data_IF_955231193434
#
_entry.id   IF_955231193434
#
_cell.length_a   1.000
_cell.length_b   1.000
_cell.length_c   1.000
_cell.angle_alpha   90.00
_cell.angle_beta   90.00
_cell.angle_gamma   90.00
#
_symmetry.space_group_name_H-M   'P 1'
#
loop_
_entity.id
_entity.type
_entity.pdbx_description
1 polymer ?
#
# COMPACT_ATOMS: atom_id res chain seq x y z
N UNK A 1 16.15 -3.65 -12.93
CA UNK A 1 16.28 -3.17 -11.53
C UNK A 1 15.65 -1.76 -11.16
N UNK A 2 15.72 -0.65 -12.27
CA UNK A 2 15.60 0.69 -12.15
C UNK A 2 13.80 0.93 -11.83
N UNK A 3 13.31 0.54 -13.04
CA UNK A 3 11.61 0.48 -12.98
C UNK A 3 11.23 -0.53 -12.34
N UNK A 4 11.50 -2.08 -11.45
CA UNK A 4 11.14 -2.71 -10.74
C UNK A 4 11.80 -1.74 -9.18
N UNK A 5 12.17 -0.76 -8.97
CA UNK A 5 12.33 -0.21 -7.55
C UNK A 5 11.53 1.16 -7.96
N UNK A 6 10.53 1.85 -9.14
CA UNK A 6 10.04 2.62 -9.20
C UNK A 6 8.65 1.76 -8.92
N UNK A 7 8.21 1.24 -9.46
CA UNK A 7 6.96 0.35 -9.91
C UNK A 7 6.22 0.23 -8.38
N UNK A 8 7.16 -0.17 -7.41
CA UNK A 8 7.12 -1.54 -6.30
C UNK A 8 6.29 -0.02 -5.16
N UNK A 9 6.62 0.77 -5.51
CA UNK A 9 6.05 1.92 -4.21
C UNK A 9 4.85 2.31 -5.08
N UNK A 10 4.54 2.07 -6.18
CA UNK A 10 3.16 2.21 -6.80
C UNK A 10 1.90 1.06 -6.83
N UNK A 11 2.76 -0.32 -6.46
CA UNK A 11 2.03 -1.26 -5.78
C UNK A 11 1.93 -1.19 -4.68
N UNK A 12 2.83 -0.86 -3.47
CA UNK A 12 2.76 -0.84 -2.56
C UNK A 12 1.66 0.21 -1.63
N UNK A 13 1.95 1.48 -2.40
CA UNK A 13 0.54 2.54 -1.92
C UNK A 13 -0.60 2.25 -2.64
N UNK A 14 -0.81 1.39 -3.87
CA UNK A 14 -1.91 0.90 -3.69
C UNK A 14 -2.69 0.22 -3.38
N UNK A 15 -2.01 -1.20 -2.77
CA UNK A 15 -2.48 -2.16 -1.36
C UNK A 15 -2.65 -1.57 -0.48
N UNK A 16 -1.57 -1.01 -0.07
CA UNK A 16 -1.88 0.20 1.43
C UNK A 16 -3.47 0.42 1.47
N UNK A 17 -3.85 1.38 0.47
CA UNK A 17 -5.23 1.90 0.38
C UNK A 17 -5.94 1.00 0.47
N UNK A 18 -6.14 0.02 -0.25
CA UNK A 18 -7.12 -1.31 -0.24
C UNK A 18 -6.95 -2.33 0.79
N UNK A 19 -6.21 -2.34 2.12
CA UNK A 19 -5.60 -2.39 2.94
C UNK A 19 -6.74 -1.60 4.27
N UNK A 20 -6.61 -0.45 4.09
CA UNK A 20 -7.35 0.41 4.79
C UNK A 20 -6.11 1.03 5.83
N UNK A 21 -4.41 0.70 5.39
CA UNK A 21 -3.65 0.75 6.04
C UNK A 21 -3.21 2.74 6.12
N UNK A 22 -3.63 2.92 4.56
CA UNK A 22 -3.12 4.36 4.22
C UNK A 22 -4.19 5.32 3.62
N UNK A 23 -4.32 6.46 3.74
CA UNK A 23 -5.21 7.05 3.17
C UNK A 23 -4.56 8.32 3.02
N UNK A 24 -4.23 9.05 1.64
CA UNK A 24 -3.77 10.23 1.26
C UNK A 24 -4.65 11.59 1.47
N UNK A 25 -6.09 11.00 1.82
CA UNK A 25 -6.79 12.35 2.29
C UNK A 25 -7.47 12.23 3.81
N UNK A 26 -6.86 11.37 4.88
CA UNK A 26 -6.63 11.64 5.69
C UNK A 26 -5.68 11.18 6.60
N UNK A 27 -4.82 12.24 7.39
CA UNK A 27 -3.61 12.37 8.30
C UNK A 27 -3.92 11.16 9.31
N UNK A 28 -4.66 11.09 9.84
CA UNK A 28 -5.23 9.95 10.85
C UNK A 28 -4.85 8.78 10.68
N UNK A 29 -4.40 8.01 9.19
CA UNK A 29 -4.07 6.82 8.84
C UNK A 29 -2.69 6.72 8.90
N UNK A 30 -2.58 5.64 8.85
CA UNK A 30 -0.99 5.56 8.82
C UNK A 30 -0.14 5.89 7.61
N UNK A 31 1.16 6.01 7.94
CA UNK A 31 2.49 6.73 7.11
C UNK A 31 2.34 5.88 6.00
N UNK A 32 3.05 5.64 4.83
CA UNK A 32 2.85 4.84 3.59
C UNK A 32 3.93 4.18 3.66
N UNK A 33 5.28 4.59 4.77
CA UNK A 33 6.48 4.06 5.39
C UNK A 33 5.87 2.90 6.38
N UNK A 34 4.76 2.89 6.87
CA UNK A 34 4.30 2.10 8.31
C UNK A 34 3.14 1.11 7.96
N UNK A 35 2.97 1.62 6.81
CA UNK A 35 1.59 0.34 6.18
C UNK A 35 2.10 -1.20 6.16
N UNK A 36 1.02 -1.97 7.02
CA UNK A 36 1.27 -3.53 6.63
C UNK A 36 0.43 -4.15 5.98
N UNK A 37 0.03 -4.80 4.91
CA UNK A 37 -0.72 -5.76 4.19
C UNK A 37 -0.58 -7.16 4.50
N UNK A 38 0.37 -7.77 5.57
CA UNK A 38 -0.12 -8.93 6.06
C UNK A 38 -1.18 -9.92 6.00
N UNK A 39 -1.77 -10.54 5.74
CA UNK A 39 -3.06 -11.19 6.18
C UNK A 39 -4.23 -10.65 5.35
N UNK A 40 -4.19 -9.59 4.79
CA UNK A 40 -4.72 -8.21 4.30
C UNK A 40 -5.80 -9.42 2.77
N UNK A 41 -6.83 -10.14 2.76
CA UNK A 41 -7.72 -10.74 1.67
C UNK A 41 -8.12 -9.38 0.69
N UNK A 42 -8.10 -8.72 0.69
CA UNK A 42 -8.78 -7.71 -0.19
C UNK A 42 -7.71 -7.09 -0.64
N UNK A 43 -6.22 -6.62 -0.18
CA UNK A 43 -4.97 -6.62 -0.99
C UNK A 43 -4.23 -7.61 -1.67
N UNK A 44 -4.57 -9.28 -1.01
CA UNK A 44 -3.74 -10.41 -1.83
C UNK A 44 -5.35 -10.39 -3.13
N UNK A 45 -5.99 -9.98 -3.46
CA UNK A 45 -7.31 -9.82 -4.43
C UNK A 45 -6.66 -9.05 -5.26
N UNK A 46 -5.82 -7.85 -5.41
CA UNK A 46 -5.37 -6.88 -6.19
C UNK A 46 -4.37 -7.26 -6.64
N UNK A 47 -3.96 -8.20 -6.68
CA UNK A 47 -2.93 -8.72 -7.60
C UNK A 47 -3.14 -10.30 -8.29
#
# INVERSE_FOLDING_TARGET
YFVSFVVQFQFHRALCIEAGEYNPAEPSTRLLSECNIYGNKKAGNLF
#
